data_IF_059185951012
#
_entry.id   IF_059185951012
#
_cell.length_a   1.000
_cell.length_b   1.000
_cell.length_c   1.000
_cell.angle_alpha   90.00
_cell.angle_beta   90.00
_cell.angle_gamma   90.00
#
_symmetry.space_group_name_H-M   'P 1'
#
loop_
_entity.id
_entity.type
_entity.pdbx_description
1 polymer ?
2 non-polymer ?
3 non-polymer ?
4 water ?
#
# COMPACT_ATOMS: atom_id res chain seq x y z
N UNK A 1 30.59 0.45 -6.10
CA UNK A 1 31.56 -0.61 -5.64
C UNK A 1 31.27 -1.25 -4.28
N UNK A 2 30.14 -0.93 -3.66
CA UNK A 2 29.66 -1.56 -2.44
C UNK A 2 29.21 -2.97 -2.77
N UNK A 3 29.59 -3.94 -1.94
CA UNK A 3 29.26 -5.34 -2.16
C UNK A 3 27.81 -5.60 -1.82
N UNK A 4 27.25 -6.63 -2.42
CA UNK A 4 25.86 -7.01 -2.09
C UNK A 4 25.77 -7.47 -0.61
N UNK A 5 26.83 -8.10 -0.10
CA UNK A 5 26.91 -8.45 1.29
C UNK A 5 26.68 -7.22 2.21
N UNK A 6 27.35 -6.11 1.92
CA UNK A 6 27.23 -4.90 2.71
C UNK A 6 25.83 -4.27 2.58
N UNK A 7 25.28 -4.23 1.37
CA UNK A 7 23.89 -3.74 1.18
C UNK A 7 22.90 -4.57 2.00
N UNK A 8 23.04 -5.89 1.89
CA UNK A 8 22.15 -6.78 2.61
C UNK A 8 22.28 -6.62 4.11
N UNK A 9 23.51 -6.48 4.58
CA UNK A 9 23.75 -6.28 6.02
C UNK A 9 23.15 -4.97 6.51
N UNK A 10 23.34 -3.92 5.75
CA UNK A 10 22.79 -2.60 6.09
C UNK A 10 21.28 -2.64 6.21
N UNK A 11 20.61 -3.18 5.20
CA UNK A 11 19.16 -3.16 5.17
C UNK A 11 18.60 -4.05 6.29
N UNK A 12 19.23 -5.20 6.49
CA UNK A 12 18.87 -6.05 7.63
C UNK A 12 18.96 -5.29 8.95
N UNK A 13 20.03 -4.50 9.14
CA UNK A 13 20.22 -3.77 10.39
C UNK A 13 19.09 -2.77 10.61
N UNK A 14 18.51 -2.21 9.53
CA UNK A 14 17.41 -1.26 9.73
C UNK A 14 16.18 -1.90 10.37
N UNK A 15 15.88 -3.13 10.00
CA UNK A 15 14.80 -3.87 10.59
C UNK A 15 15.19 -4.35 11.99
N UNK A 16 16.43 -4.80 12.15
CA UNK A 16 16.93 -5.21 13.46
C UNK A 16 16.86 -4.10 14.49
N UNK A 17 17.28 -2.90 14.09
CA UNK A 17 17.23 -1.73 14.98
C UNK A 17 15.84 -1.32 15.41
N UNK A 18 14.84 -1.54 14.57
CA UNK A 18 13.46 -1.22 14.90
C UNK A 18 12.84 -2.33 15.74
N UNK A 19 13.60 -3.38 16.04
CA UNK A 19 13.13 -4.46 16.89
C UNK A 19 11.86 -5.11 16.33
N UNK A 20 11.86 -5.31 15.01
CA UNK A 20 10.83 -6.09 14.40
C UNK A 20 11.40 -7.03 13.38
N UNK A 21 10.50 -7.69 12.65
CA UNK A 21 10.84 -8.69 11.68
C UNK A 21 10.17 -8.24 10.39
N UNK A 22 10.93 -8.08 9.33
CA UNK A 22 10.36 -7.68 8.05
C UNK A 22 11.25 -7.90 6.85
N UNK A 23 10.67 -7.58 5.70
CA UNK A 23 11.29 -7.71 4.42
C UNK A 23 11.00 -6.42 3.62
N UNK A 24 11.90 -6.04 2.73
CA UNK A 24 11.56 -5.11 1.67
C UNK A 24 11.96 -5.72 0.33
N UNK A 25 11.00 -5.79 -0.58
CA UNK A 25 11.20 -6.35 -1.90
C UNK A 25 11.27 -5.18 -2.86
N UNK A 26 12.30 -5.19 -3.70
CA UNK A 26 12.55 -4.20 -4.72
C UNK A 26 12.53 -4.86 -6.09
N UNK A 27 11.87 -4.22 -7.07
CA UNK A 27 11.80 -4.74 -8.42
C UNK A 27 12.48 -3.80 -9.42
N UNK A 28 13.46 -4.31 -10.15
CA UNK A 28 14.15 -3.56 -11.24
C UNK A 28 14.00 -4.32 -12.52
N UNK A 29 13.25 -3.74 -13.44
CA UNK A 29 12.82 -4.44 -14.61
C UNK A 29 11.97 -5.61 -14.19
N UNK A 30 12.43 -6.80 -14.54
CA UNK A 30 11.76 -8.03 -14.16
C UNK A 30 12.34 -8.72 -12.93
N UNK A 31 13.41 -8.18 -12.33
CA UNK A 31 14.12 -8.90 -11.27
C UNK A 31 13.71 -8.41 -9.88
N UNK A 32 13.31 -9.34 -9.03
CA UNK A 32 12.98 -9.06 -7.65
C UNK A 32 14.17 -9.24 -6.75
N UNK A 33 14.41 -8.28 -5.87
CA UNK A 33 15.42 -8.42 -4.85
C UNK A 33 14.79 -8.30 -3.48
N UNK A 34 15.10 -9.27 -2.61
CA UNK A 34 14.51 -9.34 -1.30
C UNK A 34 15.58 -8.99 -0.26
N UNK A 35 15.29 -8.02 0.60
CA UNK A 35 16.18 -7.55 1.62
C UNK A 35 15.43 -7.51 2.94
N UNK A 36 16.19 -7.33 4.04
CA UNK A 36 15.59 -7.25 5.38
C UNK A 36 16.14 -8.28 6.34
N UNK A 37 15.42 -8.50 7.45
CA UNK A 37 15.84 -9.47 8.47
C UNK A 37 14.95 -10.68 8.58
N UNK A 38 13.96 -10.82 7.69
CA UNK A 38 13.09 -11.99 7.73
C UNK A 38 12.63 -12.34 6.34
N UNK A 39 13.57 -12.83 5.53
CA UNK A 39 13.36 -12.97 4.09
C UNK A 39 12.20 -13.88 3.72
N UNK A 40 11.92 -14.84 4.59
CA UNK A 40 10.87 -15.79 4.40
C UNK A 40 9.46 -15.16 4.39
N UNK A 41 9.32 -13.94 4.89
CA UNK A 41 8.06 -13.22 4.77
C UNK A 41 7.67 -12.94 3.30
N UNK A 42 8.62 -13.00 2.35
CA UNK A 42 8.39 -12.57 0.94
C UNK A 42 7.22 -13.24 0.28
N UNK A 43 7.04 -14.54 0.52
CA UNK A 43 5.94 -15.29 -0.08
C UNK A 43 4.89 -15.75 0.92
N UNK A 44 4.78 -15.08 2.05
CA UNK A 44 3.71 -15.34 3.01
C UNK A 44 2.57 -14.36 2.81
N UNK A 45 1.36 -14.82 3.11
CA UNK A 45 0.14 -14.03 2.98
C UNK A 45 -0.21 -13.26 4.23
N UNK A 46 -0.52 -11.97 4.06
CA UNK A 46 -1.00 -11.12 5.15
C UNK A 46 -2.18 -10.33 4.62
N UNK A 47 -2.99 -9.82 5.52
CA UNK A 47 -4.04 -8.91 5.10
C UNK A 47 -3.40 -7.65 4.50
N UNK A 48 -3.97 -7.14 3.41
CA UNK A 48 -3.44 -5.93 2.78
C UNK A 48 -3.63 -4.68 3.61
N UNK A 49 -4.63 -4.69 4.49
CA UNK A 49 -5.00 -3.52 5.32
C UNK A 49 -5.16 -2.29 4.42
N UNK A 50 -4.65 -1.13 4.81
CA UNK A 50 -4.92 0.08 4.02
C UNK A 50 -4.29 0.12 2.64
N UNK A 51 -3.38 -0.81 2.33
CA UNK A 51 -2.86 -0.89 0.93
C UNK A 51 -3.98 -1.19 -0.05
N UNK A 52 -5.04 -1.84 0.45
CA UNK A 52 -6.22 -2.09 -0.36
C UNK A 52 -6.91 -0.81 -0.90
N UNK A 53 -6.68 0.34 -0.25
CA UNK A 53 -7.21 1.61 -0.73
C UNK A 53 -6.87 1.88 -2.19
N UNK A 54 -5.66 1.50 -2.61
CA UNK A 54 -5.27 1.66 -3.99
C UNK A 54 -6.26 0.98 -4.96
N UNK A 55 -6.58 -0.27 -4.68
CA UNK A 55 -7.47 -1.02 -5.55
C UNK A 55 -8.93 -0.63 -5.37
N UNK A 56 -9.34 -0.41 -4.12
CA UNK A 56 -10.68 0.10 -3.81
C UNK A 56 -10.93 1.38 -4.64
N UNK A 57 -9.98 2.31 -4.63
CA UNK A 57 -10.12 3.56 -5.42
C UNK A 57 -10.22 3.31 -6.94
N UNK A 58 -9.33 2.47 -7.48
CA UNK A 58 -9.43 2.05 -8.89
C UNK A 58 -10.83 1.48 -9.21
N UNK A 59 -11.30 0.55 -8.39
CA UNK A 59 -12.60 -0.04 -8.61
C UNK A 59 -13.73 1.01 -8.59
N UNK A 60 -13.69 1.93 -7.62
CA UNK A 60 -14.76 2.92 -7.46
C UNK A 60 -14.80 3.92 -8.58
N UNK A 61 -13.63 4.37 -9.02
CA UNK A 61 -13.53 5.33 -10.08
C UNK A 61 -13.94 4.67 -11.39
N UNK A 62 -13.45 3.47 -11.66
CA UNK A 62 -13.74 2.81 -12.93
C UNK A 62 -15.23 2.55 -13.05
N UNK A 63 -15.87 2.13 -11.97
CA UNK A 63 -17.29 1.79 -11.99
C UNK A 63 -18.24 2.95 -11.64
N UNK A 64 -17.73 4.18 -11.67
CA UNK A 64 -18.56 5.40 -11.49
C UNK A 64 -19.25 5.48 -10.14
N UNK A 65 -18.61 4.92 -9.12
CA UNK A 65 -19.12 5.00 -7.76
C UNK A 65 -18.69 6.27 -7.04
N UNK A 66 -17.74 6.98 -7.64
CA UNK A 66 -17.29 8.26 -7.14
C UNK A 66 -16.54 8.96 -8.24
N UNK A 67 -16.25 10.24 -8.04
CA UNK A 67 -15.36 10.99 -8.91
C UNK A 67 -14.19 11.50 -8.08
N UNK A 68 -13.18 12.06 -8.72
CA UNK A 68 -12.03 12.54 -7.98
C UNK A 68 -12.26 13.82 -7.21
N UNK A 69 -13.29 14.58 -7.55
CA UNK A 69 -13.60 15.82 -6.85
C UNK A 69 -14.70 15.66 -5.78
N UNK A 70 -15.39 14.54 -5.80
CA UNK A 70 -16.52 14.33 -4.89
C UNK A 70 -16.05 14.42 -3.42
N UNK A 71 -16.79 15.17 -2.63
CA UNK A 71 -16.47 15.34 -1.22
C UNK A 71 -17.34 14.35 -0.45
N UNK A 72 -16.72 13.38 0.23
CA UNK A 72 -17.41 12.43 1.10
C UNK A 72 -17.57 13.15 2.44
N UNK A 73 -18.81 13.44 2.85
CA UNK A 73 -19.05 14.21 4.07
C UNK A 73 -18.83 13.35 5.29
N UNK A 74 -18.24 13.93 6.32
CA UNK A 74 -18.22 13.31 7.64
C UNK A 74 -19.65 13.26 8.20
N UNK A 75 -20.07 12.09 8.68
CA UNK A 75 -21.42 11.91 9.24
C UNK A 75 -21.60 12.52 10.65
N UNK A 76 -20.55 13.09 11.20
CA UNK A 76 -20.59 13.70 12.51
C UNK A 76 -20.42 12.73 13.68
N UNK A 77 -20.20 11.44 13.40
CA UNK A 77 -19.91 10.49 14.47
C UNK A 77 -18.42 10.49 14.80
N UNK A 78 -18.10 10.13 16.04
CA UNK A 78 -16.74 10.23 16.49
C UNK A 78 -15.92 9.16 15.72
N UNK A 79 -14.69 9.48 15.39
CA UNK A 79 -13.78 8.58 14.66
C UNK A 79 -12.59 8.26 15.53
N UNK A 80 -11.89 7.18 15.16
CA UNK A 80 -10.68 6.79 15.85
C UNK A 80 -9.70 7.94 15.91
N UNK A 81 -9.52 8.66 14.81
CA UNK A 81 -8.58 9.81 14.74
C UNK A 81 -9.33 11.09 14.46
N UNK A 82 -9.00 12.20 15.19
CA UNK A 82 -9.67 13.49 14.95
C UNK A 82 -9.53 13.98 13.54
N UNK A 83 -8.39 13.69 12.91
CA UNK A 83 -8.17 14.09 11.52
C UNK A 83 -9.14 13.43 10.52
N UNK A 84 -9.84 12.37 10.92
CA UNK A 84 -10.85 11.77 10.07
C UNK A 84 -12.21 12.43 10.25
N UNK A 85 -12.36 13.34 11.21
CA UNK A 85 -13.68 13.96 11.49
C UNK A 85 -13.89 15.19 10.63
N UNK A 86 -13.87 14.97 9.33
CA UNK A 86 -13.97 16.01 8.33
C UNK A 86 -14.37 15.42 6.99
N UNK A 87 -14.77 16.31 6.10
CA UNK A 87 -15.20 16.00 4.74
C UNK A 87 -13.98 15.88 3.85
N UNK A 88 -13.94 14.87 3.00
CA UNK A 88 -12.77 14.66 2.17
C UNK A 88 -13.03 13.97 0.85
N UNK A 89 -12.18 14.29 -0.13
CA UNK A 89 -12.15 13.55 -1.40
C UNK A 89 -11.45 12.22 -1.18
N UNK A 90 -11.54 11.34 -2.18
CA UNK A 90 -10.79 10.09 -2.19
C UNK A 90 -9.31 10.27 -2.01
N UNK A 91 -8.75 11.26 -2.69
CA UNK A 91 -7.34 11.57 -2.60
C UNK A 91 -6.89 12.04 -1.22
N UNK A 92 -7.70 12.89 -0.60
CA UNK A 92 -7.42 13.38 0.74
C UNK A 92 -7.53 12.23 1.74
N UNK A 93 -8.53 11.37 1.52
CA UNK A 93 -8.73 10.23 2.37
C UNK A 93 -7.63 9.16 2.18
N UNK A 94 -7.04 9.12 0.99
CA UNK A 94 -5.89 8.25 0.72
C UNK A 94 -4.71 8.69 1.58
N UNK A 95 -4.44 9.99 1.58
CA UNK A 95 -3.31 10.55 2.32
C UNK A 95 -3.47 10.45 3.83
N UNK A 96 -4.69 10.65 4.33
CA UNK A 96 -4.99 10.48 5.73
C UNK A 96 -5.31 9.05 6.10
N UNK A 97 -5.34 8.16 5.12
CA UNK A 97 -5.75 6.76 5.29
C UNK A 97 -7.09 6.63 6.07
N UNK A 98 -8.05 7.45 5.62
CA UNK A 98 -9.37 7.56 6.25
C UNK A 98 -10.26 6.38 5.88
N UNK A 99 -10.19 5.35 6.70
CA UNK A 99 -10.93 4.10 6.49
C UNK A 99 -12.44 4.33 6.25
N UNK A 100 -13.06 5.24 7.02
CA UNK A 100 -14.53 5.37 6.82
C UNK A 100 -14.93 5.79 5.42
N UNK A 101 -14.11 6.58 4.77
CA UNK A 101 -14.40 7.05 3.40
C UNK A 101 -14.31 5.86 2.46
N UNK A 102 -13.29 5.04 2.66
CA UNK A 102 -13.08 3.88 1.81
C UNK A 102 -14.09 2.78 2.09
N UNK A 103 -14.59 2.73 3.32
CA UNK A 103 -15.71 1.82 3.63
C UNK A 103 -16.98 2.22 2.91
N UNK A 104 -17.26 3.53 2.87
CA UNK A 104 -18.42 4.03 2.13
C UNK A 104 -18.28 3.67 0.65
N UNK A 105 -17.10 3.90 0.10
CA UNK A 105 -16.86 3.54 -1.29
C UNK A 105 -17.08 2.04 -1.56
N UNK A 106 -16.54 1.21 -0.68
CA UNK A 106 -16.73 -0.24 -0.79
C UNK A 106 -18.25 -0.57 -0.77
N UNK A 107 -18.99 0.05 0.14
CA UNK A 107 -20.45 -0.19 0.24
C UNK A 107 -21.21 0.26 -1.02
N UNK A 108 -20.77 1.36 -1.66
CA UNK A 108 -21.36 1.78 -2.93
C UNK A 108 -21.09 0.75 -4.01
N UNK A 109 -19.83 0.31 -4.08
CA UNK A 109 -19.49 -0.72 -5.03
C UNK A 109 -20.34 -1.97 -4.84
N UNK A 110 -20.52 -2.38 -3.59
CA UNK A 110 -21.31 -3.53 -3.27
C UNK A 110 -20.52 -4.83 -3.40
N UNK A 111 -20.95 -5.83 -2.65
CA UNK A 111 -20.24 -7.13 -2.52
C UNK A 111 -20.08 -7.84 -3.84
N UNK A 112 -21.15 -7.94 -4.62
CA UNK A 112 -21.11 -8.65 -5.91
C UNK A 112 -20.08 -8.03 -6.89
N UNK A 113 -20.16 -6.71 -7.07
CA UNK A 113 -19.26 -6.06 -7.97
C UNK A 113 -17.83 -6.07 -7.43
N UNK A 114 -17.69 -5.92 -6.12
CA UNK A 114 -16.37 -5.91 -5.50
C UNK A 114 -15.70 -7.28 -5.68
N UNK A 115 -16.41 -8.37 -5.47
CA UNK A 115 -15.83 -9.70 -5.66
C UNK A 115 -15.40 -9.91 -7.10
N UNK A 116 -16.23 -9.51 -8.05
CA UNK A 116 -15.93 -9.64 -9.48
C UNK A 116 -14.70 -8.85 -9.85
N UNK A 117 -14.57 -7.63 -9.30
CA UNK A 117 -13.46 -6.78 -9.70
C UNK A 117 -12.15 -7.24 -9.04
N UNK A 118 -12.22 -7.63 -7.77
CA UNK A 118 -11.04 -8.15 -7.09
C UNK A 118 -10.54 -9.44 -7.79
N UNK A 119 -11.48 -10.29 -8.20
CA UNK A 119 -11.16 -11.49 -8.99
C UNK A 119 -10.54 -11.17 -10.34
N UNK A 120 -11.12 -10.19 -11.04
CA UNK A 120 -10.67 -9.76 -12.36
C UNK A 120 -9.25 -9.22 -12.37
N UNK A 121 -8.92 -8.46 -11.33
CA UNK A 121 -7.58 -7.92 -11.14
C UNK A 121 -6.62 -8.99 -10.58
N UNK A 122 -7.15 -10.10 -10.05
CA UNK A 122 -6.32 -11.13 -9.44
C UNK A 122 -5.45 -10.62 -8.29
N UNK A 123 -6.07 -9.93 -7.34
CA UNK A 123 -5.34 -9.30 -6.24
C UNK A 123 -5.23 -10.31 -5.09
N UNK A 124 -4.01 -10.71 -4.75
CA UNK A 124 -3.75 -11.62 -3.62
C UNK A 124 -4.48 -12.94 -3.79
N UNK A 125 -5.11 -13.43 -2.74
CA UNK A 125 -5.91 -14.64 -2.83
C UNK A 125 -7.30 -14.42 -3.43
N UNK A 126 -7.63 -13.17 -3.75
CA UNK A 126 -8.90 -12.80 -4.39
C UNK A 126 -10.18 -13.13 -3.62
N UNK A 127 -10.07 -13.51 -2.35
CA UNK A 127 -11.27 -13.86 -1.57
C UNK A 127 -11.73 -12.70 -0.68
N UNK A 128 -12.89 -12.14 -0.94
CA UNK A 128 -13.38 -11.06 -0.09
C UNK A 128 -14.48 -11.51 0.88
N UNK A 129 -14.92 -12.76 0.77
CA UNK A 129 -15.95 -13.32 1.68
C UNK A 129 -17.29 -12.60 1.54
N UNK A 130 -17.96 -12.40 2.67
CA UNK A 130 -19.35 -11.90 2.69
C UNK A 130 -19.54 -10.47 3.24
N UNK A 131 -18.51 -9.86 3.84
CA UNK A 131 -18.63 -8.53 4.46
C UNK A 131 -17.90 -7.54 3.57
N UNK A 132 -18.66 -6.75 2.80
CA UNK A 132 -18.05 -5.80 1.85
C UNK A 132 -17.19 -4.67 2.47
N UNK A 133 -17.28 -4.42 3.77
CA UNK A 133 -16.72 -3.19 4.36
C UNK A 133 -15.54 -3.41 5.28
N UNK A 134 -15.08 -4.65 5.39
CA UNK A 134 -13.88 -4.93 6.21
C UNK A 134 -12.97 -6.10 5.78
N UNK A 135 -13.22 -6.65 4.62
CA UNK A 135 -12.55 -7.86 4.19
C UNK A 135 -11.03 -7.72 4.02
N UNK A 136 -10.58 -6.50 3.76
CA UNK A 136 -9.17 -6.14 3.57
C UNK A 136 -8.47 -5.83 4.91
N UNK A 137 -9.26 -5.68 5.98
CA UNK A 137 -8.75 -5.33 7.29
C UNK A 137 -8.59 -6.55 8.20
N UNK A 138 -9.54 -7.48 8.13
CA UNK A 138 -9.53 -8.62 9.05
C UNK A 138 -9.55 -9.97 8.36
N UNK A 139 -9.42 -10.00 7.05
CA UNK A 139 -9.57 -11.25 6.28
C UNK A 139 -11.00 -11.29 5.75
N UNK A 140 -11.29 -12.19 4.82
CA UNK A 140 -10.38 -13.26 4.37
C UNK A 140 -9.39 -12.87 3.28
N UNK A 141 -9.37 -11.62 2.81
CA UNK A 141 -8.45 -11.22 1.73
C UNK A 141 -7.03 -11.15 2.27
N UNK A 142 -6.12 -11.78 1.55
CA UNK A 142 -4.70 -11.79 1.91
C UNK A 142 -3.86 -11.69 0.66
N UNK A 143 -2.63 -11.25 0.84
CA UNK A 143 -1.70 -11.01 -0.25
C UNK A 143 -0.27 -11.13 0.26
N UNK A 144 0.66 -11.52 -0.60
CA UNK A 144 2.07 -11.59 -0.24
C UNK A 144 2.82 -10.34 -0.64
N UNK A 145 3.96 -10.10 0.01
CA UNK A 145 4.82 -9.00 -0.39
C UNK A 145 5.24 -9.04 -1.85
N UNK A 146 5.54 -10.23 -2.36
CA UNK A 146 5.78 -10.41 -3.80
C UNK A 146 4.58 -9.97 -4.64
N UNK A 147 3.38 -10.44 -4.31
CA UNK A 147 2.19 -9.97 -5.01
C UNK A 147 1.99 -8.45 -4.89
N UNK A 148 2.30 -7.87 -3.72
CA UNK A 148 2.15 -6.42 -3.55
C UNK A 148 3.12 -5.63 -4.44
N UNK A 149 4.40 -6.03 -4.49
CA UNK A 149 5.34 -5.33 -5.35
C UNK A 149 4.98 -5.52 -6.84
N UNK A 150 4.44 -6.67 -7.22
CA UNK A 150 3.99 -6.89 -8.59
C UNK A 150 2.76 -6.05 -8.94
N UNK A 151 1.84 -5.88 -7.98
CA UNK A 151 0.71 -4.96 -8.14
C UNK A 151 1.20 -3.55 -8.33
N UNK A 152 2.13 -3.12 -7.49
CA UNK A 152 2.68 -1.76 -7.61
C UNK A 152 3.35 -1.57 -8.95
N UNK A 153 4.07 -2.59 -9.42
CA UNK A 153 4.74 -2.54 -10.75
C UNK A 153 3.71 -2.36 -11.86
N UNK A 154 2.61 -3.10 -11.77
CA UNK A 154 1.51 -2.98 -12.71
C UNK A 154 0.90 -1.60 -12.71
N UNK A 155 0.62 -1.04 -11.53
CA UNK A 155 0.00 0.26 -11.43
C UNK A 155 0.96 1.33 -11.95
N UNK A 156 2.21 1.26 -11.52
CA UNK A 156 3.20 2.21 -11.96
C UNK A 156 3.28 2.24 -13.50
N UNK A 157 3.18 1.09 -14.14
CA UNK A 157 3.32 1.02 -15.61
C UNK A 157 1.97 1.00 -16.36
N UNK A 158 0.88 1.34 -15.67
CA UNK A 158 -0.45 1.34 -16.30
C UNK A 158 -0.88 0.04 -16.93
N UNK A 159 -0.43 -1.07 -16.33
CA UNK A 159 -0.76 -2.39 -16.81
C UNK A 159 -1.96 -3.04 -16.16
N UNK A 160 -2.54 -2.45 -15.12
CA UNK A 160 -3.75 -3.04 -14.55
C UNK A 160 -4.91 -2.93 -15.56
N UNK A 161 -5.91 -3.82 -15.47
CA UNK A 161 -7.02 -3.78 -16.42
C UNK A 161 -8.09 -2.73 -16.03
N UNK A 162 -7.69 -1.48 -16.09
CA UNK A 162 -8.52 -0.32 -15.88
C UNK A 162 -8.15 0.67 -16.97
N UNK A 163 -9.01 1.65 -17.20
CA UNK A 163 -8.70 2.75 -18.07
C UNK A 163 -7.41 3.42 -17.62
N UNK A 164 -6.62 3.87 -18.59
CA UNK A 164 -5.43 4.64 -18.34
C UNK A 164 -5.74 5.82 -17.41
N UNK A 165 -6.84 6.52 -17.66
CA UNK A 165 -7.22 7.67 -16.84
C UNK A 165 -7.47 7.29 -15.37
N UNK A 166 -8.13 6.16 -15.14
CA UNK A 166 -8.39 5.66 -13.80
C UNK A 166 -7.07 5.43 -13.06
N UNK A 167 -6.11 4.80 -13.71
CA UNK A 167 -4.81 4.55 -13.11
C UNK A 167 -4.06 5.82 -12.82
N UNK A 168 -4.11 6.78 -13.76
CA UNK A 168 -3.44 8.05 -13.54
C UNK A 168 -4.05 8.83 -12.35
N UNK A 169 -5.36 8.79 -12.20
CA UNK A 169 -6.07 9.53 -11.15
C UNK A 169 -5.66 8.98 -9.79
N UNK A 170 -5.64 7.65 -9.68
CA UNK A 170 -5.26 7.00 -8.41
C UNK A 170 -3.78 7.20 -8.11
N UNK A 171 -2.91 7.09 -9.11
CA UNK A 171 -1.49 7.37 -8.87
C UNK A 171 -1.23 8.79 -8.40
N UNK A 172 -1.97 9.78 -8.87
CA UNK A 172 -1.86 11.14 -8.34
C UNK A 172 -2.15 11.23 -6.83
N UNK A 173 -2.99 10.34 -6.32
CA UNK A 173 -3.32 10.29 -4.91
C UNK A 173 -2.22 9.74 -4.01
N UNK A 174 -1.18 9.16 -4.59
CA UNK A 174 -0.18 8.37 -3.87
C UNK A 174 1.17 8.99 -3.72
N UNK A 175 1.34 10.22 -4.16
CA UNK A 175 2.63 10.91 -4.03
C UNK A 175 2.90 11.27 -2.59
N UNK A 176 3.89 10.64 -1.96
CA UNK A 176 4.14 10.90 -0.54
C UNK A 176 5.45 11.61 -0.29
N UNK A 177 6.34 11.71 -1.28
CA UNK A 177 7.66 12.29 -1.04
C UNK A 177 8.43 12.62 -2.31
N UNK A 178 9.20 13.71 -2.26
CA UNK A 178 10.20 14.02 -3.29
C UNK A 178 11.55 14.12 -2.63
N UNK A 179 12.54 13.42 -3.17
CA UNK A 179 13.90 13.36 -2.61
C UNK A 179 14.87 13.48 -3.77
N UNK A 180 15.69 14.54 -3.75
CA UNK A 180 16.67 14.84 -4.81
C UNK A 180 16.22 14.43 -6.20
N UNK A 181 15.07 14.95 -6.64
CA UNK A 181 14.60 14.71 -8.02
C UNK A 181 13.82 13.42 -8.26
N UNK A 182 13.81 12.51 -7.28
CA UNK A 182 13.02 11.29 -7.31
C UNK A 182 11.70 11.51 -6.57
N UNK A 183 10.64 10.96 -7.11
CA UNK A 183 9.33 10.96 -6.46
C UNK A 183 9.00 9.59 -5.92
N UNK A 184 8.50 9.51 -4.70
CA UNK A 184 8.03 8.26 -4.12
C UNK A 184 6.50 8.26 -4.06
N UNK A 185 5.90 7.31 -4.75
CA UNK A 185 4.48 7.04 -4.69
C UNK A 185 4.30 5.78 -3.85
N UNK A 186 3.45 5.81 -2.84
CA UNK A 186 3.23 4.62 -2.00
C UNK A 186 1.97 4.73 -1.15
N UNK A 187 1.50 3.58 -0.70
CA UNK A 187 0.45 3.52 0.29
C UNK A 187 0.89 2.67 1.48
N UNK A 188 0.71 3.18 2.68
CA UNK A 188 1.00 2.46 3.89
C UNK A 188 -0.18 1.60 4.31
N UNK A 189 0.10 0.65 5.21
CA UNK A 189 -0.92 -0.26 5.76
C UNK A 189 -0.50 -0.74 7.13
N UNK A 190 -1.49 -0.93 8.00
CA UNK A 190 -1.29 -1.46 9.34
C UNK A 190 -2.51 -2.24 9.73
N UNK A 191 -2.41 -3.57 9.70
CA UNK A 191 -3.50 -4.44 10.04
C UNK A 191 -3.54 -4.53 11.56
N UNK A 192 -4.26 -3.61 12.19
CA UNK A 192 -4.40 -3.60 13.67
C UNK A 192 -5.36 -4.63 14.22
N UNK A 193 -6.32 -5.07 13.42
CA UNK A 193 -7.31 -6.04 13.87
C UNK A 193 -6.99 -7.50 13.58
N UNK A 194 -5.72 -7.80 13.34
CA UNK A 194 -5.24 -9.17 13.24
C UNK A 194 -4.07 -9.32 14.17
N UNK A 195 -3.77 -10.57 14.52
CA UNK A 195 -2.63 -10.89 15.39
C UNK A 195 -1.83 -11.99 14.72
N UNK A 196 -0.52 -11.81 14.54
CA UNK A 196 0.20 -10.56 14.74
C UNK A 196 -0.24 -9.44 13.80
N UNK A 197 0.09 -8.23 14.16
CA UNK A 197 -0.23 -7.06 13.33
C UNK A 197 0.77 -6.93 12.20
N UNK A 198 0.32 -6.49 11.03
CA UNK A 198 1.17 -6.40 9.85
C UNK A 198 1.29 -4.94 9.47
N UNK A 199 2.49 -4.53 9.09
CA UNK A 199 2.74 -3.20 8.54
C UNK A 199 3.22 -3.32 7.11
N UNK A 200 2.79 -2.37 6.27
CA UNK A 200 3.11 -2.31 4.87
C UNK A 200 3.52 -0.91 4.44
N UNK A 201 4.41 -0.83 3.45
CA UNK A 201 4.50 0.37 2.60
C UNK A 201 4.84 -0.12 1.20
N UNK A 202 3.88 0.05 0.29
CA UNK A 202 3.98 -0.48 -1.05
C UNK A 202 3.83 0.67 -2.05
N UNK A 203 4.71 0.69 -3.03
CA UNK A 203 4.70 1.74 -4.03
C UNK A 203 5.83 1.62 -5.02
N UNK A 204 6.31 2.78 -5.46
CA UNK A 204 7.42 2.84 -6.39
C UNK A 204 8.11 4.16 -6.32
N UNK A 205 9.35 4.15 -6.78
CA UNK A 205 10.14 5.35 -6.98
C UNK A 205 10.08 5.68 -8.46
N UNK A 206 9.76 6.94 -8.77
CA UNK A 206 9.91 7.44 -10.14
C UNK A 206 11.16 8.31 -10.13
N UNK A 207 12.19 7.83 -10.80
CA UNK A 207 13.45 8.56 -10.86
C UNK A 207 13.36 9.70 -11.88
N UNK A 208 14.29 10.66 -11.78
CA UNK A 208 14.31 11.84 -12.69
C UNK A 208 14.24 11.43 -14.16
N UNK A 209 15.03 10.44 -14.54
CA UNK A 209 15.02 9.87 -15.89
C UNK A 209 13.73 9.14 -16.33
N UNK A 210 12.69 9.09 -15.50
CA UNK A 210 11.45 8.39 -15.84
C UNK A 210 11.38 6.89 -15.47
N UNK A 211 12.51 6.27 -15.13
CA UNK A 211 12.50 4.87 -14.68
C UNK A 211 11.72 4.69 -13.36
N UNK A 212 10.95 3.62 -13.28
CA UNK A 212 10.15 3.31 -12.09
C UNK A 212 10.63 2.04 -11.38
N UNK A 213 10.86 2.13 -10.08
CA UNK A 213 11.37 1.01 -9.27
C UNK A 213 10.35 0.72 -8.17
N UNK A 214 9.53 -0.28 -8.38
CA UNK A 214 8.55 -0.69 -7.38
C UNK A 214 9.17 -1.34 -6.15
N UNK A 215 8.47 -1.21 -5.03
CA UNK A 215 8.90 -1.82 -3.80
C UNK A 215 7.69 -2.18 -2.95
N UNK A 216 7.89 -3.15 -2.06
CA UNK A 216 6.94 -3.41 -1.00
C UNK A 216 7.68 -3.75 0.29
N UNK A 217 7.46 -2.96 1.32
CA UNK A 217 7.95 -3.24 2.66
C UNK A 217 6.82 -3.92 3.45
N UNK A 218 7.20 -4.96 4.19
CA UNK A 218 6.24 -5.73 4.97
C UNK A 218 6.94 -6.11 6.25
N UNK A 219 6.35 -5.73 7.39
CA UNK A 219 6.91 -6.04 8.71
C UNK A 219 5.85 -6.31 9.76
N UNK A 220 6.27 -6.88 10.89
CA UNK A 220 5.38 -7.05 12.01
C UNK A 220 5.31 -5.76 12.83
N UNK A 221 4.10 -5.24 13.05
CA UNK A 221 3.93 -4.07 13.92
C UNK A 221 3.61 -4.56 15.34
N UNK A 222 4.14 -3.88 16.34
CA UNK A 222 3.76 -4.13 17.75
C UNK A 222 3.06 -2.88 18.28
N UNK A 223 1.96 -3.06 19.02
CA UNK A 223 1.49 -2.05 20.01
C UNK A 223 2.67 -1.23 20.58
N UNK A 224 2.61 0.09 20.40
CA UNK A 224 3.68 0.97 20.83
C UNK A 224 4.65 1.43 19.76
N UNK A 225 4.70 0.75 18.62
CA UNK A 225 5.57 1.16 17.52
C UNK A 225 4.97 2.37 16.85
N UNK A 226 5.83 3.22 16.33
CA UNK A 226 5.41 4.32 15.51
C UNK A 226 5.22 3.88 14.02
N UNK A 227 4.11 4.30 13.42
CA UNK A 227 3.84 4.05 12.00
C UNK A 227 4.91 4.54 11.04
N UNK A 228 5.58 5.61 11.43
CA UNK A 228 6.61 6.22 10.62
C UNK A 228 7.86 5.32 10.48
N UNK A 229 7.98 4.26 11.28
CA UNK A 229 9.08 3.32 11.08
C UNK A 229 9.03 2.63 9.68
N UNK A 230 7.83 2.44 9.15
CA UNK A 230 7.63 1.89 7.81
C UNK A 230 8.29 2.78 6.76
N UNK A 231 8.02 4.08 6.86
CA UNK A 231 8.61 5.06 5.97
C UNK A 231 10.14 5.18 6.17
N UNK A 232 10.57 5.25 7.43
CA UNK A 232 11.99 5.42 7.73
C UNK A 232 12.84 4.26 7.24
N UNK A 233 12.39 3.04 7.44
CA UNK A 233 13.13 1.87 6.94
C UNK A 233 13.13 1.85 5.43
N UNK A 234 12.01 2.21 4.81
CA UNK A 234 11.91 2.21 3.36
C UNK A 234 12.88 3.22 2.75
N UNK A 235 12.89 4.45 3.25
CA UNK A 235 13.74 5.51 2.65
C UNK A 235 15.22 5.18 2.85
N UNK A 236 15.58 4.67 4.01
CA UNK A 236 16.96 4.23 4.28
C UNK A 236 17.41 3.10 3.34
N UNK A 237 16.52 2.15 3.10
CA UNK A 237 16.82 1.05 2.20
C UNK A 237 17.00 1.53 0.76
N UNK A 238 16.07 2.37 0.30
CA UNK A 238 16.14 2.90 -1.06
C UNK A 238 17.39 3.76 -1.22
N UNK A 239 17.72 4.56 -0.20
CA UNK A 239 18.93 5.37 -0.23
C UNK A 239 20.20 4.48 -0.23
N UNK A 240 20.26 3.49 0.65
CA UNK A 240 21.39 2.55 0.68
C UNK A 240 21.65 1.95 -0.70
N UNK A 241 20.59 1.61 -1.40
CA UNK A 241 20.71 0.97 -2.68
C UNK A 241 20.94 1.97 -3.81
N UNK A 242 20.91 3.27 -3.55
CA UNK A 242 21.08 4.26 -4.61
C UNK A 242 19.88 4.45 -5.51
N UNK A 243 18.71 4.00 -5.07
CA UNK A 243 17.49 4.15 -5.87
C UNK A 243 16.97 5.58 -5.74
N UNK A 244 17.17 6.19 -4.58
CA UNK A 244 16.94 7.61 -4.34
C UNK A 244 18.23 8.20 -3.77
X LIG B 1 -1.37 2.08 7.86
X LIG B 1 -1.83 3.44 7.70
X LIG B 1 -1.49 3.67 6.30
X LIG B 1 -1.08 4.43 8.52
X LIG B 1 -3.36 3.52 7.91
X LIG B 1 -3.94 4.28 8.93
X LIG B 1 -5.24 3.76 9.39
X LIG B 1 -5.02 3.06 10.75
X LIG B 1 -4.46 1.62 10.56
X LIG B 1 -5.38 0.74 9.72
X LIG B 1 -6.63 0.62 10.22
X LIG B 1 -7.56 0.55 10.57
X LIG B 1 -5.59 1.39 8.43
X LIG B 1 -4.98 0.82 7.37
X LIG B 1 -4.05 0.01 7.24
X LIG B 1 -5.99 2.86 8.40
X LIG C 1 -8.46 1.00 4.53
X LIG D 1 -9.30 1.44 4.18
#
# INVERSE_FOLDING_TARGET
>A
HISSQQHEKAIKSYFDEAQTQGVIIIKEGKNLSTYGNALARANKEYVPASTFKMLNALIGLENHKATTNEIFKWDGKKRTYPMWEKDMTLGEAMALSAVPVYQELARRTGLELMQKEVKRVNFGNTNIGTQVDNFWLVGPLKITPVQEVNFADDLAHNRLPFKLETQEEVKKMLLIKEVNGSKIYAKSGWGMGVTPQVGWLTGWVEQANGKKIPFSLNLEMKEGMSGSIRNEITYKSLENLGII
>B hetero
1 C8Y OAE SAP OAC OAD OAL NAK CAN CAI CAH CAM CAF NAA NAO CAG OAB CAJ
>C hetero
1 CL CL
>D hetero
1 CL CL
#
